data_IF_558112231602
#
_entry.id   IF_558112231602
#
_cell.length_a   1.000
_cell.length_b   1.000
_cell.length_c   1.000
_cell.angle_alpha   90.00
_cell.angle_beta   90.00
_cell.angle_gamma   90.00
#
_symmetry.space_group_name_H-M   'P 1'
#
loop_
_entity.id
_entity.type
_entity.pdbx_description
1 polymer ?
#
# COMPACT_ATOMS: atom_id res chain seq x y z
N UNK A 1 1.44 2.34 -30.01
CA UNK A 1 1.55 1.83 -29.44
C UNK A 1 1.02 1.61 -27.79
N UNK A 2 0.37 0.30 -27.95
CA UNK A 2 -0.78 0.47 -26.70
C UNK A 2 0.34 0.09 -25.55
N UNK A 3 -0.14 1.05 -24.23
CA UNK A 3 0.23 0.92 -22.39
C UNK A 3 -0.34 -0.42 -22.10
N UNK A 4 0.19 -1.30 -21.32
CA UNK A 4 -0.54 -2.42 -20.76
C UNK A 4 -1.34 -1.84 -19.63
N UNK A 5 -2.74 -1.81 -19.27
CA UNK A 5 -3.93 -1.42 -18.24
C UNK A 5 -2.92 -1.56 -17.21
N UNK A 6 -3.45 -0.89 -16.08
CA UNK A 6 -2.85 -0.84 -14.96
C UNK A 6 -4.15 -1.57 -14.33
N UNK A 7 -4.00 -2.87 -13.52
CA UNK A 7 -4.81 -3.79 -12.87
C UNK A 7 -5.29 -3.31 -11.12
N UNK A 8 -5.97 -2.47 -10.67
CA UNK A 8 -6.17 -3.20 -9.03
C UNK A 8 -6.06 -4.38 -8.22
N UNK A 9 -5.53 -4.12 -7.74
CA UNK A 9 -5.56 -5.41 -6.25
C UNK A 9 -6.79 -5.70 -5.85
N UNK A 10 -7.56 -5.33 -6.20
CA UNK A 10 -9.10 -5.43 -6.00
C UNK A 10 -9.76 -7.09 -6.60
N UNK A 11 -10.57 -7.81 -5.59
CA UNK A 11 -11.54 -8.68 -6.09
C UNK A 11 -10.54 -9.59 -6.15
N UNK A 12 -10.39 -10.70 -7.26
CA UNK A 12 -9.77 -12.02 -7.25
C UNK A 12 -8.32 -11.61 -8.43
N UNK A 13 -7.83 -9.98 -8.11
CA UNK A 13 -6.23 -9.97 -8.91
C UNK A 13 -5.59 -10.21 -7.57
N UNK A 14 -4.21 -10.68 -7.95
CA UNK A 14 -3.63 -10.91 -6.55
C UNK A 14 -3.06 -8.82 -5.99
N UNK A 15 -2.89 -9.68 -4.46
CA UNK A 15 -2.04 -8.60 -4.22
C UNK A 15 -0.91 -8.17 -4.88
N UNK A 16 -0.87 -6.72 -4.61
CA UNK A 16 0.66 -6.00 -5.19
C UNK A 16 1.45 -6.00 -3.86
N UNK A 17 2.90 -5.91 -4.42
CA UNK A 17 3.78 -5.78 -3.92
C UNK A 17 4.33 -4.29 -3.76
N UNK A 18 3.90 -3.67 -2.67
CA UNK A 18 4.37 -2.17 -2.48
C UNK A 18 5.76 -1.99 -1.34
N UNK A 19 6.45 -3.02 -1.48
CA UNK A 19 8.26 -3.19 -0.72
C UNK A 19 8.87 -3.29 -2.26
N UNK A 20 8.57 -3.49 -3.57
CA UNK A 20 8.93 -4.02 -4.45
C UNK A 20 9.45 -2.44 -4.88
N UNK A 21 11.37 -2.49 -4.78
CA UNK A 21 11.96 -1.41 -4.97
C UNK A 21 12.00 -0.20 -3.51
N UNK A 22 11.69 -0.57 -2.59
CA UNK A 22 11.95 0.03 -1.25
C UNK A 22 13.36 -0.76 -0.98
N UNK A 23 14.06 0.12 -1.20
CA UNK A 23 15.49 -0.25 -0.79
C UNK A 23 16.29 -0.04 0.30
N UNK A 24 16.25 -1.02 1.07
CA UNK A 24 16.94 -0.47 2.54
C UNK A 24 16.37 -0.38 3.69
N UNK A 25 16.97 0.06 5.03
CA UNK A 25 16.60 -0.39 6.23
C UNK A 25 15.92 1.25 6.37
N UNK A 26 15.83 1.89 5.75
CA UNK A 26 15.57 3.82 5.75
C UNK A 26 14.50 3.54 5.54
N UNK A 27 13.07 2.89 5.94
CA UNK A 27 12.01 3.52 5.80
C UNK A 27 10.96 2.60 6.84
N UNK A 28 10.46 3.61 7.79
CA UNK A 28 9.27 2.80 8.81
C UNK A 28 7.99 2.90 8.51
N UNK A 29 7.73 4.20 8.05
CA UNK A 29 6.58 4.86 7.71
C UNK A 29 6.60 4.57 5.43
N UNK A 30 5.09 3.82 5.19
CA UNK A 30 5.28 3.88 3.79
C UNK A 30 3.26 4.50 3.23
N UNK A 31 3.59 5.31 2.67
CA UNK A 31 2.42 6.32 1.90
C UNK A 31 2.40 5.62 0.52
N UNK A 32 0.49 4.74 0.71
CA UNK A 32 0.26 4.37 -0.14
C UNK A 32 -0.95 5.06 -0.54
N UNK A 33 -1.19 5.55 -1.86
CA UNK A 33 -2.30 6.05 -2.30
C UNK A 33 -1.95 6.55 -4.18
N UNK A 34 -3.40 6.77 -4.83
CA UNK A 34 -3.26 6.70 -6.14
C UNK A 34 -2.64 8.17 -6.66
N UNK A 35 -1.98 8.04 -7.41
CA UNK A 35 -0.80 9.67 -7.95
C UNK A 35 -2.15 10.30 -8.60
N UNK A 36 -2.13 11.65 -8.66
CA UNK A 36 -3.05 12.26 -9.67
C UNK A 36 -2.56 12.62 -11.16
N UNK A 37 -0.66 12.38 -11.09
CA UNK A 37 -0.37 11.88 -12.83
C UNK A 37 -1.14 10.71 -12.98
N UNK A 38 -1.50 9.97 -12.75
CA UNK A 38 -1.78 8.18 -13.02
C UNK A 38 -3.20 7.84 -12.33
N UNK A 39 -4.32 8.61 -12.70
CA UNK A 39 -5.46 8.40 -11.72
C UNK A 39 -5.92 7.12 -12.02
N UNK A 40 -6.20 6.30 -11.25
CA UNK A 40 -6.62 4.93 -11.23
C UNK A 40 -6.00 4.01 -11.69
N UNK A 41 -4.47 4.08 -11.89
CA UNK A 41 -3.81 3.00 -11.64
C UNK A 41 -2.90 3.19 -10.91
N UNK A 42 -2.59 1.52 -10.50
CA UNK A 42 -1.35 1.09 -9.53
C UNK A 42 0.19 1.13 -10.52
N UNK A 43 1.19 1.94 -10.23
CA UNK A 43 2.02 1.70 -11.27
C UNK A 43 3.21 1.28 -10.66
N UNK A 44 2.92 1.29 -9.10
CA UNK A 44 4.01 0.80 -8.26
C UNK A 44 5.27 1.66 -8.33
N UNK A 45 5.08 3.32 -9.03
CA UNK A 45 6.16 3.96 -8.83
C UNK A 45 5.89 5.11 -7.43
N UNK A 46 7.56 5.45 -7.14
CA UNK A 46 7.32 6.46 -5.92
C UNK A 46 7.23 7.55 -6.22
N UNK A 47 5.99 7.69 -5.42
CA UNK A 47 5.65 9.15 -5.03
C UNK A 47 6.64 10.47 -4.95
N UNK A 48 6.54 11.03 -5.42
CA UNK A 48 7.40 12.48 -4.44
C UNK A 48 7.36 12.75 -3.39
N UNK A 49 8.61 13.47 -2.77
CA UNK A 49 8.52 14.27 -1.37
C UNK A 49 8.67 13.17 -0.13
N UNK A 50 8.13 11.95 -0.65
CA UNK A 50 8.09 10.86 0.95
C UNK A 50 9.61 10.35 1.12
N UNK A 51 10.67 10.27 -0.21
CA UNK A 51 11.77 9.86 0.26
C UNK A 51 12.67 10.55 0.53
N UNK A 52 12.56 11.74 0.47
CA UNK A 52 13.22 12.97 0.77
C UNK A 52 13.17 13.06 2.81
N UNK A 53 12.60 12.71 3.04
CA UNK A 53 11.88 12.43 4.45
C UNK A 53 12.91 11.71 5.14
N UNK A 54 12.84 11.81 6.71
CA UNK A 54 13.75 10.82 7.57
C UNK A 54 12.49 9.39 7.69
N UNK A 55 13.10 8.17 7.23
CA UNK A 55 12.02 6.69 7.52
C UNK A 55 10.95 6.92 7.00
N UNK A 56 10.33 7.57 5.68
CA UNK A 56 9.37 7.72 4.81
C UNK A 56 9.59 7.72 3.20
N UNK A 57 8.88 6.99 2.95
CA UNK A 57 8.56 6.84 1.31
C UNK A 57 7.47 6.40 0.95
N UNK A 58 7.10 6.30 -0.29
CA UNK A 58 5.72 6.61 -1.08
C UNK A 58 5.62 5.57 -2.13
N UNK A 59 4.31 5.15 -2.21
CA UNK A 59 4.16 4.18 -3.80
C UNK A 59 2.53 4.60 -4.19
N UNK A 60 2.84 4.93 -5.64
CA UNK A 60 1.81 4.74 -6.06
C UNK A 60 1.10 3.43 -6.55
N UNK A 61 -0.18 3.63 -5.52
CA UNK A 61 -1.60 2.52 -5.33
C UNK A 61 -2.72 3.04 -5.38
N UNK A 62 -3.40 2.36 -6.87
CA UNK A 62 -5.00 2.72 -7.00
C UNK A 62 -5.65 1.52 -5.55
N UNK A 63 -6.37 1.84 -4.34
CA UNK A 63 -7.30 1.60 -3.84
C UNK A 63 -8.34 1.56 -3.78
N UNK A 64 -9.31 1.30 -4.52
CA UNK A 64 -11.49 1.33 -4.36
C UNK A 64 -11.75 1.66 -3.51
N UNK A 65 -12.38 3.26 -3.04
CA UNK A 65 -12.84 3.44 -1.84
C UNK A 65 -14.32 3.19 -1.99
N UNK A 66 -15.36 3.03 -1.13
CA UNK A 66 -16.78 3.12 -1.75
C UNK A 66 -17.40 4.32 -0.15
N UNK A 67 -18.18 4.65 -0.39
CA UNK A 67 -18.60 6.19 0.13
C UNK A 67 -19.03 6.03 1.81
N UNK A 68 -19.21 4.33 1.82
CA UNK A 68 -19.74 3.67 3.30
C UNK A 68 -18.94 3.14 3.69
N UNK A 69 -17.72 2.93 3.36
CA UNK A 69 -16.49 1.94 3.44
C UNK A 69 -16.73 0.86 3.75
N UNK A 70 -18.51 0.26 3.22
CA UNK A 70 -18.16 -1.25 3.26
C UNK A 70 -17.46 -2.51 2.60
N UNK A 71 -16.71 -2.00 2.05
CA UNK A 71 -15.09 -2.76 1.40
C UNK A 71 -14.28 -2.78 2.24
N UNK A 72 -12.87 -3.66 1.86
CA UNK A 72 -12.27 -3.60 2.94
C UNK A 72 -10.96 -3.49 2.16
N UNK A 73 -10.19 -2.67 2.41
CA UNK A 73 -8.52 -3.23 1.93
C UNK A 73 -7.28 -4.32 2.84
N UNK A 74 -7.07 -5.39 2.56
CA UNK A 74 -6.08 -6.31 3.04
C UNK A 74 -5.01 -5.82 2.89
N UNK A 75 -4.61 -5.74 4.46
CA UNK A 75 -2.34 -5.56 4.26
C UNK A 75 -2.05 -6.45 4.74
N UNK A 76 -1.04 -6.98 4.26
CA UNK A 76 -0.27 -8.13 4.88
C UNK A 76 1.32 -8.03 4.76
N UNK A 77 1.94 -8.14 6.21
CA UNK A 77 3.26 -7.93 6.23
C UNK A 77 3.96 -9.47 6.22
N UNK A 78 4.98 -9.69 5.03
CA UNK A 78 5.07 -11.35 5.37
C UNK A 78 6.83 -10.49 6.08
N UNK A 79 7.23 -10.89 7.30
CA UNK A 79 8.26 -10.46 8.03
C UNK A 79 9.64 -10.76 7.41
N UNK A 80 10.61 -10.08 7.20
CA UNK A 80 12.02 -10.54 6.69
C UNK A 80 12.56 -11.50 7.31
N UNK A 81 12.88 -12.43 6.87
CA UNK A 81 13.66 -13.88 7.46
C UNK A 81 12.09 -14.97 8.02
N UNK A 82 10.92 -14.32 8.18
CA UNK A 82 10.16 -15.49 8.68
C UNK A 82 8.72 -15.17 8.10
N UNK A 83 8.46 -15.57 6.87
CA UNK A 83 7.38 -15.07 6.18
C UNK A 83 6.60 -16.20 6.54
N UNK A 84 6.68 -17.17 7.27
CA UNK A 84 5.56 -18.31 7.58
C UNK A 84 4.59 -17.36 8.92
N UNK A 85 5.47 -16.49 8.94
CA UNK A 85 4.47 -15.61 9.93
C UNK A 85 3.52 -14.14 9.84
N UNK A 86 2.95 -14.40 8.73
CA UNK A 86 2.18 -13.22 8.18
C UNK A 86 1.42 -12.48 9.02
N UNK A 87 1.57 -10.92 9.33
CA UNK A 87 0.71 -10.51 9.94
C UNK A 87 -0.18 -9.62 9.23
N UNK A 88 -1.48 -9.73 8.48
CA UNK A 88 -2.73 -9.81 8.22
C UNK A 88 -3.65 -8.70 9.05
N UNK A 89 -4.10 -7.33 8.30
CA UNK A 89 -4.74 -6.15 8.73
C UNK A 89 -5.44 -5.97 7.60
N UNK A 90 -7.10 -5.95 8.21
CA UNK A 90 -8.02 -5.55 7.47
C UNK A 90 -8.64 -4.28 8.06
N UNK A 91 -8.61 -3.20 6.68
CA UNK A 91 -9.35 -1.97 7.20
C UNK A 91 -10.62 -1.64 6.48
N UNK A 92 -11.46 -0.76 6.93
CA UNK A 92 -12.62 -0.48 5.72
C UNK A 92 -11.97 0.67 4.80
N UNK A 93 -12.48 0.14 3.25
CA UNK A 93 -11.76 1.24 2.55
C UNK A 93 -12.46 2.62 2.18
N UNK A 94 -12.27 3.54 3.42
CA UNK A 94 -12.60 4.97 3.23
C UNK A 94 -12.00 5.65 2.38
N UNK A 95 -12.88 6.38 1.51
CA UNK A 95 -12.36 7.24 1.17
C UNK A 95 -11.36 8.57 1.39
N UNK A 96 -10.61 8.78 0.71
CA UNK A 96 -9.41 9.95 1.20
C UNK A 96 -10.30 10.99 1.35
N UNK A 97 -11.12 11.78 0.64
CA UNK A 97 -12.01 12.79 1.22
C UNK A 97 -11.97 12.95 2.89
N UNK A 98 -11.39 13.46 3.41
CA UNK A 98 -11.58 13.47 4.91
C UNK A 98 -11.45 12.27 5.61
N UNK A 99 -10.78 11.30 5.39
CA UNK A 99 -10.22 10.02 6.14
C UNK A 99 -8.40 9.76 5.78
N UNK A 100 -8.40 9.41 6.72
CA UNK A 100 -6.92 8.65 6.90
C UNK A 100 -6.86 7.29 7.20
N UNK A 101 -6.22 6.59 6.80
CA UNK A 101 -6.04 5.03 7.33
C UNK A 101 -4.38 5.16 7.71
N UNK A 102 -4.26 4.88 8.99
CA UNK A 102 -3.00 4.06 9.30
C UNK A 102 -2.65 2.89 9.81
N UNK A 103 -2.37 1.90 9.41
CA UNK A 103 -1.85 0.46 9.86
C UNK A 103 -0.68 0.79 10.27
N UNK A 104 -0.26 0.29 11.43
CA UNK A 104 1.02 -0.41 12.61
C UNK A 104 0.58 -1.89 12.69
N UNK A 105 1.87 -2.51 11.87
CA UNK A 105 2.14 -3.60 12.47
C UNK A 105 2.84 -3.64 13.68
N UNK A 106 2.85 -5.10 14.55
CA UNK A 106 3.94 -5.53 15.57
C UNK A 106 5.71 -5.41 14.68
N UNK A 107 6.56 -4.68 15.65
CA UNK A 107 7.89 -4.92 15.31
C UNK A 107 8.87 -6.35 15.42
N UNK A 108 8.20 -7.24 15.91
CA UNK A 108 7.87 -8.96 16.19
C UNK A 108 6.83 -9.03 15.88
N UNK A 109 6.68 -10.42 15.95
CA UNK A 109 5.69 -11.62 15.71
C UNK A 109 5.30 -11.42 17.12
N UNK A 110 3.50 -11.39 17.72
CA UNK A 110 3.14 -11.67 18.59
C UNK A 110 2.38 -13.03 18.53
N UNK A 111 3.24 -14.18 19.30
CA UNK A 111 2.53 -14.93 19.74
C UNK A 111 0.85 -15.67 19.89
#
# INVERSE_FOLDING_TARGET
MLRPAVRSSAGDVPAVDVMAGVDGNGAIGLHLHDDAATPGETTLARLPYFSGQPFQDGVDVFLPADPDASGTVTVTNLPRGDESRPQTVNVANWPSRGHAVTVMFADHPVD
#
